data_IF_436344027092
#
_entry.id   IF_436344027092
#
_cell.length_a   1.000
_cell.length_b   1.000
_cell.length_c   1.000
_cell.angle_alpha   90.00
_cell.angle_beta   90.00
_cell.angle_gamma   90.00
#
_symmetry.space_group_name_H-M   'P 1'
#
loop_
_entity.id
_entity.type
_entity.pdbx_description
1 polymer ?
#
# COMPACT_ATOMS: atom_id res chain seq x y z
N UNK A 1 22.57 2.30 14.94
CA UNK A 1 21.67 2.01 14.07
C UNK A 1 22.47 1.30 13.01
N UNK A 2 22.21 -0.20 13.07
CA UNK A 2 23.41 -0.99 12.08
C UNK A 2 22.51 -0.73 10.24
N UNK A 3 23.18 0.37 9.48
CA UNK A 3 22.88 0.19 8.18
C UNK A 3 22.30 -0.73 6.94
N UNK A 4 22.96 -1.82 7.30
CA UNK A 4 23.00 -3.14 6.58
C UNK A 4 21.87 -3.67 7.40
N UNK A 5 21.37 -3.65 8.29
CA UNK A 5 20.12 -4.31 8.72
C UNK A 5 19.14 -3.23 8.11
N UNK A 6 19.18 -2.31 8.08
CA UNK A 6 17.85 -1.22 7.74
C UNK A 6 17.95 -1.34 6.09
N UNK A 7 18.50 -1.72 5.40
CA UNK A 7 18.67 -1.86 3.67
C UNK A 7 18.00 -3.66 3.60
N UNK A 8 18.43 -4.67 4.88
CA UNK A 8 17.41 -5.61 4.42
C UNK A 8 16.37 -5.38 4.71
N UNK A 9 15.84 -4.86 5.80
CA UNK A 9 14.64 -4.87 6.17
C UNK A 9 13.32 -4.43 5.49
N UNK A 10 14.21 -2.84 4.36
CA UNK A 10 13.75 -2.15 3.16
C UNK A 10 13.08 -3.53 2.34
N UNK A 11 14.27 -3.79 2.02
CA UNK A 11 13.99 -4.92 0.84
C UNK A 11 13.50 -6.10 0.78
N UNK A 12 13.23 -6.15 2.41
CA UNK A 12 11.74 -7.76 2.51
C UNK A 12 10.56 -7.02 2.47
N UNK A 13 10.57 -5.63 3.09
CA UNK A 13 9.32 -5.29 3.29
C UNK A 13 8.91 -4.86 1.20
N UNK A 14 9.98 -4.36 0.63
CA UNK A 14 9.67 -4.29 -0.76
C UNK A 14 9.15 -5.47 -1.29
N UNK A 15 9.79 -6.85 -1.40
CA UNK A 15 9.10 -8.11 -1.76
C UNK A 15 8.04 -8.36 -0.93
N UNK A 16 7.43 -8.09 -0.13
CA UNK A 16 6.73 -8.27 0.73
C UNK A 16 5.52 -7.55 0.11
N UNK A 17 5.43 -6.36 -0.03
CA UNK A 17 4.66 -5.61 -1.12
C UNK A 17 4.32 -5.92 -2.22
N UNK A 18 5.29 -6.12 -3.05
CA UNK A 18 4.72 -6.75 -4.11
C UNK A 18 4.16 -7.98 -3.95
N UNK A 19 4.37 -9.06 -3.24
CA UNK A 19 3.47 -10.62 -3.48
C UNK A 19 2.07 -9.88 -3.06
N UNK A 20 2.19 -8.57 -2.18
CA UNK A 20 0.56 -8.45 -1.61
C UNK A 20 -0.02 -8.12 -2.84
N UNK A 21 0.33 -7.08 -3.45
CA UNK A 21 -0.36 -6.76 -4.51
C UNK A 21 -0.28 -7.64 -5.83
N UNK A 22 0.41 -8.24 -6.07
CA UNK A 22 0.09 -9.60 -7.03
C UNK A 22 -0.78 -10.42 -6.60
N UNK A 23 -1.08 -10.80 -5.18
CA UNK A 23 -1.57 -11.85 -4.70
C UNK A 23 -3.47 -10.70 -5.01
N UNK A 24 -3.61 -9.68 -4.78
CA UNK A 24 -4.69 -8.62 -4.75
C UNK A 24 -5.93 -9.09 -3.76
N UNK A 25 -5.35 -9.89 -2.57
CA UNK A 25 -6.48 -9.81 -1.52
C UNK A 25 -6.55 -8.84 -0.96
N UNK A 26 -8.34 -8.06 -0.80
CA UNK A 26 -8.64 -7.50 -0.41
C UNK A 26 -8.20 -6.75 1.20
N UNK A 27 -8.30 -8.04 1.87
CA UNK A 27 -7.98 -8.34 3.51
C UNK A 27 -6.69 -7.79 3.83
N UNK A 28 -5.64 -8.89 2.80
CA UNK A 28 -4.51 -8.66 3.47
C UNK A 28 -3.35 -7.05 2.61
N UNK A 29 -4.44 -6.57 1.85
CA UNK A 29 -3.63 -5.23 0.99
C UNK A 29 -4.56 -3.96 2.09
N UNK A 30 -5.78 -4.66 3.01
CA UNK A 30 -6.02 -3.15 4.13
C UNK A 30 -5.32 -3.52 4.99
N UNK A 31 -4.99 -4.87 5.05
CA UNK A 31 -3.94 -4.85 6.58
C UNK A 31 -2.64 -3.98 6.61
N UNK A 32 -1.84 -3.79 5.65
CA UNK A 32 -0.90 -3.49 4.71
C UNK A 32 -1.31 -2.17 5.13
N UNK A 33 -2.22 -1.27 3.58
CA UNK A 33 -2.49 0.06 3.78
C UNK A 33 -2.68 0.76 5.05
N UNK A 34 -3.53 0.15 6.00
CA UNK A 34 -3.86 1.05 7.40
C UNK A 34 -2.78 0.86 8.29
N UNK A 35 -1.65 -0.11 7.94
CA UNK A 35 -0.14 0.03 9.02
C UNK A 35 0.64 1.18 8.92
N UNK A 36 1.13 1.62 10.06
CA UNK A 36 1.99 2.86 9.89
C UNK A 36 3.11 2.74 8.74
N UNK A 37 3.38 1.64 7.82
CA UNK A 37 4.14 0.87 6.94
C UNK A 37 3.72 1.63 5.56
N UNK A 38 2.33 1.23 5.60
CA UNK A 38 1.77 1.47 4.32
C UNK A 38 0.53 2.85 3.97
N UNK A 39 0.35 3.41 5.00
CA UNK A 39 -0.44 4.53 4.94
C UNK A 39 -0.13 5.18 3.96
N UNK A 40 1.51 5.70 3.21
CA UNK A 40 1.57 6.59 1.84
C UNK A 40 1.86 5.65 0.30
N UNK A 41 1.52 4.13 0.88
CA UNK A 41 2.20 2.97 -0.52
C UNK A 41 0.62 3.43 -1.19
N UNK A 42 0.88 4.34 -2.26
CA UNK A 42 0.42 4.86 -3.12
C UNK A 42 -0.06 3.22 -4.02
N UNK A 43 0.71 2.78 -4.64
CA UNK A 43 0.47 1.44 -5.22
C UNK A 43 -0.38 0.39 -4.24
N UNK A 44 0.16 0.48 -3.15
CA UNK A 44 -1.12 -0.65 -2.44
C UNK A 44 -2.33 0.09 -1.85
N UNK A 45 -2.44 1.08 -1.94
CA UNK A 45 -4.15 1.92 -2.21
C UNK A 45 -4.60 1.83 -3.93
N UNK A 46 -4.20 1.29 -4.72
CA UNK A 46 -4.59 1.56 -5.67
C UNK A 46 -4.67 0.75 -5.98
N UNK A 47 -4.02 -1.15 -5.90
CA UNK A 47 -4.62 -2.42 -5.60
C UNK A 47 -6.01 -2.86 -4.61
N UNK A 48 -5.61 -1.98 -3.77
CA UNK A 48 -6.69 -2.50 -2.60
C UNK A 48 -8.25 -1.35 -3.33
N UNK A 49 -8.01 -0.39 -3.79
CA UNK A 49 -9.12 0.12 -4.55
C UNK A 49 -10.14 -0.42 -5.50
N UNK A 50 -9.00 -0.68 -6.33
CA UNK A 50 -9.40 -2.06 -7.93
C UNK A 50 -9.93 -3.32 -6.98
N UNK A 51 -9.74 -4.14 -6.29
CA UNK A 51 -9.96 -5.24 -5.42
C UNK A 51 -10.91 -4.93 -4.80
N UNK A 52 -11.44 -3.86 -3.91
CA UNK A 52 -12.77 -3.95 -3.02
C UNK A 52 -14.23 -3.73 -3.88
N UNK A 53 -15.19 -4.42 -3.53
CA UNK A 53 -16.53 -4.12 -3.97
C UNK A 53 -16.90 -2.97 -4.02
N UNK A 54 -17.90 -2.45 -4.80
CA UNK A 54 -17.89 -1.09 -4.84
C UNK A 54 -18.32 -0.15 -3.74
N UNK A 55 -19.44 -1.07 -3.22
CA UNK A 55 -19.74 -0.24 -1.52
C UNK A 55 -18.71 -0.07 -0.52
N UNK A 56 -17.40 -0.38 -0.67
CA UNK A 56 -16.47 -0.09 -0.18
C UNK A 56 -15.21 0.29 -0.48
N UNK A 57 -15.35 0.54 -1.54
CA UNK A 57 -13.90 1.09 -2.61
C UNK A 57 -13.86 2.80 -2.45
N UNK A 58 -15.11 3.65 -1.99
CA UNK A 58 -14.88 5.06 -1.82
C UNK A 58 -13.64 5.06 -1.15
N UNK A 59 -13.46 4.68 0.20
CA UNK A 59 -12.28 5.46 0.94
C UNK A 59 -11.48 5.12 0.82
N UNK A 60 -10.96 3.94 -0.17
CA UNK A 60 -9.82 3.78 -0.58
C UNK A 60 -9.52 4.63 -2.01
N UNK A 61 -10.64 5.02 -3.19
CA UNK A 61 -10.28 6.02 -3.95
C UNK A 61 -10.02 7.35 -3.70
N UNK A 62 -10.47 7.54 -2.38
CA UNK A 62 -10.28 9.29 -1.60
C UNK A 62 -8.86 9.22 -1.21
N UNK A 63 -8.08 8.03 -0.90
CA UNK A 63 -7.09 8.43 -0.17
C UNK A 63 -5.74 8.06 -1.64
N UNK A 64 -5.97 7.29 -2.60
CA UNK A 64 -5.50 7.34 -3.69
C UNK A 64 -5.16 8.75 -4.60
N UNK A 65 -6.27 9.37 -4.39
CA UNK A 65 -6.26 10.91 -4.87
C UNK A 65 -5.27 11.70 -3.94
N UNK A 66 -5.73 11.45 -2.80
CA UNK A 66 -4.85 12.13 -1.70
C UNK A 66 -3.21 11.92 -2.27
N UNK A 67 -3.05 11.21 -2.00
CA UNK A 67 -1.42 10.64 -2.01
C UNK A 67 -0.88 11.12 -3.69
N UNK A 68 -2.19 11.25 -4.92
CA UNK A 68 -1.62 11.30 -6.36
C UNK A 68 -1.65 12.58 -6.25
N UNK A 69 -1.83 13.55 -5.16
CA UNK A 69 -1.50 14.95 -5.43
C UNK A 69 -0.61 15.83 -5.00
N UNK A 70 -0.29 15.03 -3.79
CA UNK A 70 1.26 15.06 -3.12
C UNK A 70 2.40 15.27 -3.73
N UNK A 71 1.93 13.82 -4.52
CA UNK A 71 3.53 13.43 -5.95
C UNK A 71 3.46 14.57 -6.83
N UNK A 72 2.25 15.36 -7.19
CA UNK A 72 2.21 16.31 -8.26
C UNK A 72 2.63 17.71 -8.36
N UNK A 73 2.78 17.74 -6.24
CA UNK A 73 2.88 19.52 -5.85
C UNK A 73 4.60 19.19 -5.81
#
# INVERSE_FOLDING_TARGET
RAPAVVRLRRRLADQLRDALIARGDPGLLADWAYSPWGEDDLPVWRALATALPARQRASAVSRVRELDSWLRS
#
